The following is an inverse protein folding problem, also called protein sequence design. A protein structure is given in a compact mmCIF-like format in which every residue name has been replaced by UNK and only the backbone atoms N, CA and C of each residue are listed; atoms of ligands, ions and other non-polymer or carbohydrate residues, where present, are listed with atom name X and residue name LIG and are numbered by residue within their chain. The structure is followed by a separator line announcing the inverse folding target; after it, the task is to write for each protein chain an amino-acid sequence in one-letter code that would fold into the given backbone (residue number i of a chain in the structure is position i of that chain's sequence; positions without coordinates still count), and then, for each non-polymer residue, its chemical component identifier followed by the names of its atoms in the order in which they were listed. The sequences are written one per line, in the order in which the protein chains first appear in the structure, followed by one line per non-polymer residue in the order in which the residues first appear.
data_IF_242257785072
#
_entry.id   IF_242257785072
#
_cell.length_a   1.000
_cell.length_b   1.000
_cell.length_c   1.000
_cell.angle_alpha   90.00
_cell.angle_beta   90.00
_cell.angle_gamma   90.00
#
_symmetry.space_group_name_H-M   'P 1'
#
loop_
_entity.id
_entity.type
_entity.pdbx_description
1 polymer ?
#
# COMPACT_ATOMS: atom_id res chain seq x y z
N UNK A 1 8.91 9.47 -19.05
CA UNK A 1 8.37 9.57 -18.38
C UNK A 1 7.89 10.88 -18.32
N UNK A 2 6.40 11.47 -18.79
CA UNK A 2 5.29 12.25 -18.56
C UNK A 2 5.77 13.20 -17.17
N UNK A 3 6.34 14.19 -16.91
CA UNK A 3 7.31 14.64 -15.60
C UNK A 3 5.89 14.78 -14.66
N UNK A 4 4.77 14.43 -14.83
CA UNK A 4 3.55 14.43 -13.44
C UNK A 4 3.55 13.20 -13.52
N UNK A 5 4.17 12.07 -14.07
CA UNK A 5 3.78 10.89 -13.31
C UNK A 5 5.05 10.49 -12.89
N UNK A 6 6.20 11.22 -12.50
CA UNK A 6 7.07 10.92 -11.58
C UNK A 6 6.82 11.82 -10.80
N UNK A 7 6.35 12.91 -10.57
CA UNK A 7 5.87 13.71 -9.33
C UNK A 7 4.60 12.88 -8.89
N UNK A 8 3.91 12.43 -9.64
CA UNK A 8 2.73 11.63 -8.47
C UNK A 8 3.38 10.35 -8.13
N UNK A 9 4.27 9.39 -8.57
CA UNK A 9 5.13 8.37 -7.61
C UNK A 9 6.19 9.04 -6.76
N UNK A 10 6.45 10.14 -6.56
CA UNK A 10 7.46 10.83 -5.59
C UNK A 10 5.96 11.15 -4.67
N UNK A 11 5.19 11.87 -4.60
CA UNK A 11 4.18 12.29 -3.80
C UNK A 11 3.60 10.91 -3.20
N UNK A 12 3.02 10.18 -3.99
CA UNK A 12 2.30 8.68 -3.49
C UNK A 12 3.54 7.85 -2.57
N UNK A 13 4.83 8.06 -3.09
CA UNK A 13 6.22 7.16 -1.98
C UNK A 13 5.84 8.12 -0.83
N UNK A 14 5.84 8.93 -0.73
CA UNK A 14 5.57 10.16 0.69
C UNK A 14 4.58 9.52 1.32
N UNK A 15 3.38 9.39 0.80
CA UNK A 15 2.21 8.98 1.45
C UNK A 15 2.57 8.07 2.21
N UNK A 16 3.02 6.79 1.34
CA UNK A 16 3.24 5.41 1.54
C UNK A 16 4.40 5.03 2.67
N UNK A 17 5.42 6.05 2.83
CA UNK A 17 6.38 6.27 4.12
C UNK A 17 5.79 6.78 5.02
N UNK A 18 4.31 8.00 4.91
CA UNK A 18 4.01 8.88 6.22
C UNK A 18 2.96 7.47 6.76
N UNK A 19 1.99 6.70 6.26
CA UNK A 19 1.25 5.68 6.91
C UNK A 19 1.67 4.53 7.43
N UNK A 20 3.17 4.17 6.51
CA UNK A 20 3.78 3.12 7.07
C UNK A 20 4.62 3.46 7.96
N UNK A 21 4.98 4.44 8.06
CA UNK A 21 5.66 5.02 9.22
C UNK A 21 4.83 4.97 11.10
N UNK A 22 3.44 5.51 10.75
CA UNK A 22 2.70 5.57 11.98
C UNK A 22 1.40 4.09 11.88
N UNK A 23 2.16 3.27 10.94
CA UNK A 23 1.55 2.02 11.37
C UNK A 23 2.26 0.96 11.50
N UNK A 24 3.89 1.44 11.23
CA UNK A 24 4.73 0.68 11.92
C UNK A 24 4.96 1.26 13.86
N UNK A 25 5.15 2.38 13.58
CA UNK A 25 5.08 2.70 15.33
C UNK A 25 4.34 2.39 16.24
N UNK A 26 2.67 2.89 15.45
CA UNK A 26 1.49 2.54 16.11
C UNK A 26 1.36 0.95 16.68
N UNK A 27 1.87 -0.04 15.38
CA UNK A 27 1.88 -1.23 15.82
C UNK A 27 3.03 -1.55 16.52
N UNK A 28 3.94 -1.27 16.75
CA UNK A 28 5.17 -1.71 18.05
C UNK A 28 5.05 -1.21 19.26
N UNK A 29 4.21 0.22 19.37
CA UNK A 29 3.63 0.34 20.55
C UNK A 29 2.53 -0.38 21.34
N UNK A 30 1.49 -1.09 20.31
CA UNK A 30 0.50 -1.97 20.44
C UNK A 30 0.93 -2.90 21.14
N UNK A 31 2.64 -3.82 21.17
CA UNK A 31 2.96 -4.83 21.40
C UNK A 31 3.37 -5.04 22.38
N UNK A 32 3.70 -3.43 22.95
CA UNK A 32 4.11 -3.20 24.10
C UNK A 32 3.35 -2.80 25.15
N UNK A 33 2.27 -1.95 24.77
CA UNK A 33 1.35 -2.08 25.74
C UNK A 33 0.11 -2.96 25.90
N UNK A 34 -0.56 -2.82 27.29
CA UNK A 34 -1.51 -3.72 27.50
C UNK A 34 -2.73 -2.97 26.53
N UNK A 35 -3.66 -4.14 25.90
CA UNK A 35 -4.39 -4.60 24.75
C UNK A 35 -5.54 -3.32 25.23
N UNK A 36 -5.70 -2.78 26.18
CA UNK A 36 -6.83 -1.29 26.71
C UNK A 36 -6.36 -0.27 26.37
N UNK A 37 -5.26 0.29 26.67
CA UNK A 37 -4.77 1.38 26.90
C UNK A 37 -4.68 2.44 25.23
N UNK A 38 -4.42 1.76 24.34
CA UNK A 38 -3.94 1.96 23.24
C UNK A 38 -4.71 2.32 22.05
N UNK A 39 -5.64 0.79 22.13
CA UNK A 39 -5.90 0.88 20.38
C UNK A 39 -7.19 1.67 20.21
N UNK A 40 -8.19 1.77 21.90
CA UNK A 40 -9.50 2.68 21.36
C UNK A 40 -8.80 4.59 21.26
N UNK A 41 -8.02 4.97 21.78
CA UNK A 41 -7.32 6.29 21.57
C UNK A 41 -7.29 6.42 20.22
N UNK A 42 -6.33 5.39 19.65
CA UNK A 42 -5.85 5.68 18.18
C UNK A 42 -6.54 5.47 17.53
N UNK A 43 -7.66 4.38 17.28
CA UNK A 43 -8.73 3.48 16.49
C UNK A 43 -10.06 4.61 16.32
N UNK A 44 -10.44 5.58 17.52
CA UNK A 44 -11.26 6.55 17.72
C UNK A 44 -10.78 7.78 17.53
N UNK A 45 -9.37 8.24 17.34
CA UNK A 45 -8.89 9.36 16.83
C UNK A 45 -8.78 9.15 15.04
N UNK A 46 -8.16 8.16 14.65
CA UNK A 46 -7.68 8.10 13.17
C UNK A 46 -8.71 7.39 12.35
N UNK A 47 -10.12 7.15 12.66
CA UNK A 47 -11.26 6.52 12.01
C UNK A 47 -11.77 7.57 11.35
N UNK A 48 -12.34 7.11 10.00
CA UNK A 48 -13.36 7.91 9.37
C UNK A 48 -14.64 7.81 9.61
N UNK A 49 -15.62 8.20 9.95
CA UNK A 49 -16.84 7.99 10.25
C UNK A 49 -17.65 8.94 9.21
N UNK A 50 -18.13 7.68 8.57
CA UNK A 50 -18.84 7.70 7.28
C UNK A 50 -20.28 7.94 7.80
N UNK A 51 -20.39 7.77 8.24
CA UNK A 51 -22.16 7.39 9.28
C UNK A 51 -23.23 6.07 8.78
N UNK A 52 -22.32 5.32 8.10
CA UNK A 52 -22.28 3.64 8.28
C UNK A 52 -21.75 2.93 8.63
N UNK A 53 -20.91 3.09 8.96
CA UNK A 53 -20.02 2.70 9.92
C UNK A 53 -18.18 3.54 9.89
N UNK A 54 -17.17 3.19 11.02
CA UNK A 54 -16.00 3.61 10.92
C UNK A 54 -14.98 2.97 10.19
N UNK A 55 -14.26 3.80 9.56
CA UNK A 55 -13.18 3.22 8.51
C UNK A 55 -11.86 3.50 9.15
N UNK A 56 -10.71 2.02 9.59
CA UNK A 56 -10.22 2.37 10.11
C UNK A 56 -8.90 2.98 9.04
N UNK A 57 -8.01 4.25 9.69
CA UNK A 57 -7.07 4.76 8.76
C UNK A 57 -5.90 3.81 9.08
N UNK A 58 -5.90 3.93 10.06
CA UNK A 58 -4.56 2.63 10.20
C UNK A 58 -4.91 1.09 10.73
N UNK A 59 -4.07 0.18 10.21
CA UNK A 59 -4.82 -1.29 10.88
C UNK A 59 -4.07 -0.99 11.90
N UNK A 60 -2.69 -0.94 12.70
CA UNK A 60 -2.28 -0.78 13.65
C UNK A 60 -1.38 -2.50 13.55
N UNK A 61 -0.42 -2.90 12.63
CA UNK A 61 -0.12 -3.87 12.46
C UNK A 61 1.56 -3.55 11.81
N UNK A 62 2.64 -4.01 12.67
CA UNK A 62 4.27 -3.89 12.06
C UNK A 62 4.14 -4.06 10.73
N UNK A 63 3.95 -5.18 10.47
CA UNK A 63 3.68 -6.13 9.41
C UNK A 63 3.36 -5.39 8.02
N UNK A 64 2.28 -4.53 8.06
CA UNK A 64 1.63 -3.53 7.10
C UNK A 64 3.00 -2.30 7.52
N UNK A 65 3.11 -1.91 8.11
CA UNK A 65 3.81 -0.85 8.25
C UNK A 65 5.14 -0.91 7.55
N UNK A 66 5.81 -2.14 7.81
CA UNK A 66 7.22 -2.39 7.29
C UNK A 66 6.78 -2.22 5.77
N UNK A 67 5.93 -2.98 5.18
CA UNK A 67 5.30 -3.47 4.13
C UNK A 67 5.45 -1.92 3.41
N UNK A 68 4.70 -1.21 3.45
CA UNK A 68 4.17 0.03 3.25
C UNK A 68 5.58 0.37 2.92
N UNK A 69 6.15 0.96 3.98
CA UNK A 69 7.79 1.55 3.92
C UNK A 69 8.74 1.30 2.93
N UNK A 70 8.86 0.04 2.74
CA UNK A 70 9.59 -0.53 1.72
C UNK A 70 9.63 -0.62 0.49
N UNK A 71 7.92 -0.25 0.51
CA UNK A 71 7.39 0.21 -1.40
C UNK A 71 7.13 1.41 -1.54
N UNK A 72 7.17 2.40 -0.40
CA UNK A 72 7.31 3.81 -0.25
C UNK A 72 8.56 4.33 -0.80
N UNK A 73 10.14 3.73 -0.05
CA UNK A 73 11.08 3.72 -0.29
C UNK A 73 11.52 3.60 -1.84
N UNK A 74 10.74 2.08 -2.73
CA UNK A 74 11.36 1.96 -3.56
C UNK A 74 10.74 2.41 -4.42
N UNK A 75 9.43 2.99 -4.30
CA UNK A 75 8.91 4.35 -5.25
C UNK A 75 9.75 5.26 -5.57
N UNK A 76 10.04 6.37 -4.17
CA UNK A 76 10.89 7.31 -4.07
C UNK A 76 11.88 6.94 -4.35
N UNK A 77 13.18 6.00 -4.48
CA UNK A 77 14.12 6.59 -5.19
C UNK A 77 14.33 6.10 -6.22
N UNK A 78 12.78 4.91 -6.94
CA UNK A 78 12.99 5.23 -8.35
C UNK A 78 12.47 6.45 -9.57
N UNK A 79 11.48 7.03 -8.51
CA UNK A 79 10.97 8.72 -8.82
C UNK A 79 12.16 9.39 -8.93
N UNK A 80 13.02 9.94 -7.95
CA UNK A 80 13.70 10.65 -7.72
C UNK A 80 15.09 9.94 -8.82
N UNK A 81 15.78 9.31 -9.02
CA UNK A 81 16.17 8.86 -9.96
C UNK A 81 15.99 9.06 -11.36
N UNK A 82 14.50 9.06 -11.60
CA UNK A 82 14.31 9.44 -12.95
C UNK A 82 14.32 10.67 -12.84
N UNK A 83 13.80 11.41 -11.78
CA UNK A 83 14.13 13.32 -11.76
C UNK A 83 15.29 13.57 -12.42
N UNK A 84 16.50 13.17 -11.76
CA UNK A 84 17.85 13.71 -11.90
C UNK A 84 18.55 13.06 -12.63
N UNK A 85 17.91 12.49 -14.33
CA UNK A 85 18.47 11.58 -14.84
C UNK A 85 19.93 10.87 -14.57
N UNK A 86 20.07 10.58 -13.39
CA UNK A 86 21.42 10.21 -13.20
C UNK A 86 21.66 9.03 -12.29
N UNK A 87 20.66 8.08 -12.12
CA UNK A 87 20.35 7.29 -12.07
C UNK A 87 20.03 6.15 -12.21
N UNK A 88 21.39 5.41 -13.47
CA UNK A 88 20.91 3.85 -14.02
C UNK A 88 20.93 2.94 -13.17
N UNK A 89 19.57 2.54 -13.14
CA UNK A 89 18.33 1.44 -12.27
C UNK A 89 17.66 2.05 -11.99
N UNK A 90 17.20 3.62 -11.72
CA UNK A 90 15.88 3.86 -10.95
C UNK A 90 14.86 3.55 -11.47
N UNK A 91 14.65 3.01 -12.69
CA UNK A 91 13.50 2.09 -12.59
C UNK A 91 13.01 0.87 -12.93
N UNK A 92 14.49 0.50 -12.24
CA UNK A 92 14.09 -1.11 -11.55
C UNK A 92 13.54 -0.87 -10.31
N UNK A 93 13.77 -0.39 -9.33
CA UNK A 93 13.54 0.29 -8.03
C UNK A 93 11.92 0.82 -8.36
N UNK A 94 11.65 1.35 -9.45
CA UNK A 94 10.20 1.85 -9.74
C UNK A 94 9.17 0.88 -9.90
N UNK A 95 9.71 -0.10 -10.68
CA UNK A 95 9.10 -1.63 -11.13
C UNK A 95 9.02 -2.60 -9.75
N UNK A 96 10.19 -2.37 -9.01
CA UNK A 96 9.57 -3.12 -7.86
C UNK A 96 8.95 -2.90 -6.92
N UNK A 97 8.99 -1.10 -6.66
CA UNK A 97 7.77 -0.77 -5.70
C UNK A 97 6.10 -0.62 -6.26
N UNK A 98 6.68 -0.98 -7.43
CA UNK A 98 5.09 -0.71 -7.96
C UNK A 98 4.74 -2.64 -7.88
N UNK A 99 5.10 -3.44 -8.13
CA UNK A 99 5.23 -4.94 -8.04
C UNK A 99 4.54 -5.22 -7.01
N UNK A 100 5.00 -4.89 -5.95
CA UNK A 100 5.11 -5.32 -4.23
C UNK A 100 4.13 -3.93 -3.77
N UNK A 101 3.30 -3.42 -4.18
CA UNK A 101 2.31 -2.25 -3.87
C UNK A 101 1.11 -3.34 -4.87
N UNK A 102 1.01 -4.16 -5.55
CA UNK A 102 0.62 -5.13 -6.66
C UNK A 102 -0.22 -5.98 -5.45
N UNK A 103 1.21 -6.94 -5.51
CA UNK A 103 1.02 -8.07 -4.65
C UNK A 103 0.30 -7.67 -3.07
N UNK A 104 0.67 -6.80 -2.40
CA UNK A 104 -0.11 -6.05 -1.15
C UNK A 104 -1.34 -6.12 -1.54
N UNK A 105 -2.30 -5.46 -2.45
CA UNK A 105 -3.71 -5.37 -2.87
C UNK A 105 -3.98 -6.07 -3.20
N UNK A 106 -3.48 -7.56 -4.16
CA UNK A 106 -4.44 -8.54 -4.03
C UNK A 106 -4.22 -9.40 -2.88
N UNK A 107 -2.95 -9.09 -1.77
CA UNK A 107 -2.96 -10.03 -0.94
C UNK A 107 -4.49 -9.76 0.27
N UNK A 108 -4.58 -7.81 0.11
CA UNK A 108 -5.49 -7.78 1.15
C UNK A 108 -6.90 -7.78 0.53
N UNK A 109 -7.32 -7.89 -0.93
CA UNK A 109 -8.46 -8.41 -1.87
C UNK A 109 -8.71 -10.04 -0.93
N UNK A 110 -7.81 -10.50 -1.30
CA UNK A 110 -7.94 -11.93 -0.81
C UNK A 110 -8.45 -11.85 1.23
N UNK A 111 -7.95 -11.02 1.33
CA UNK A 111 -8.26 -11.06 3.09
C UNK A 111 -9.96 -10.85 3.44
N UNK A 112 -10.05 -10.11 2.57
CA UNK A 112 -11.56 -9.21 2.40
C UNK A 112 -12.46 -10.70 1.66
N UNK A 113 -11.95 -11.12 0.79
CA UNK A 113 -12.61 -12.29 -0.02
C UNK A 113 -12.50 -13.46 1.14
N UNK A 114 -11.98 -13.80 1.81
CA UNK A 114 -11.94 -15.11 2.95
C UNK A 114 -13.08 -14.45 4.09
N UNK A 115 -12.52 -13.32 4.71
CA UNK A 115 -13.87 -12.81 5.67
C UNK A 115 -15.32 -13.04 4.98
N UNK A 116 -15.85 -12.39 3.73
CA UNK A 116 -16.83 -12.44 3.10
C UNK A 116 -17.22 -13.75 3.01
N UNK A 117 -16.39 -14.64 2.87
CA UNK A 117 -16.97 -16.23 2.50
C UNK A 117 -16.83 -16.79 3.92
N UNK A 118 -15.98 -16.87 5.49
CA UNK A 118 -16.29 -17.02 6.48
C UNK A 118 -17.99 -16.74 6.90
N UNK A 119 -18.40 -15.14 6.50
CA UNK A 119 -19.52 -14.64 7.02
C UNK A 119 -20.42 -15.02 6.06
N UNK A 120 -20.65 -14.94 5.21
CA UNK A 120 -21.65 -15.28 4.14
C UNK A 120 -21.77 -16.87 3.43
N UNK A 121 -20.91 -17.25 3.27
CA UNK A 121 -20.87 -18.74 2.72
C UNK A 121 -21.16 -20.09 4.09
N UNK A 122 -20.21 -19.68 4.71
CA UNK A 122 -19.56 -20.02 5.99
C UNK A 122 -20.27 -20.41 7.18
N UNK A 123 -20.86 -19.07 7.70
CA UNK A 123 -21.85 -18.32 8.83
C UNK A 123 -21.16 -18.79 10.11
N UNK A 124 -19.82 -18.49 9.87
CA UNK A 124 -19.02 -18.56 11.80
C UNK A 124 -19.75 -17.48 12.35
N UNK A 125 -19.87 -17.88 13.38
CA UNK A 125 -20.50 -16.70 14.78
C UNK A 125 -19.65 -15.52 14.56
N UNK A 126 -18.01 -16.39 15.04
CA UNK A 126 -16.83 -15.03 15.17
C UNK A 126 -17.07 -13.80 13.87
N UNK A 127 -17.79 -14.08 12.66
CA UNK A 127 -17.77 -13.10 11.63
C UNK A 127 -19.06 -12.29 11.90
N UNK A 128 -20.30 -12.86 12.40
CA UNK A 128 -21.48 -12.58 12.00
C UNK A 128 -21.33 -10.95 12.42
N UNK A 129 -22.60 -10.27 11.31
CA UNK A 129 -22.55 -8.83 11.59
C UNK A 129 -21.16 -8.22 10.64
N UNK A 130 -20.36 -8.77 10.02
CA UNK A 130 -19.03 -8.06 9.20
C UNK A 130 -19.64 -7.81 8.18
N UNK A 131 -18.81 -6.31 7.96
CA UNK A 131 -18.90 -5.83 6.81
C UNK A 131 -17.89 -5.23 6.08
N UNK A 132 -17.52 -5.61 4.32
CA UNK A 132 -16.49 -4.93 4.01
C UNK A 132 -15.84 -3.53 4.50
N UNK A 133 -16.98 -2.54 4.61
CA UNK A 133 -16.40 -1.24 5.42
C UNK A 133 -15.04 -1.47 6.48
N UNK A 134 -15.48 -2.50 6.83
CA UNK A 134 -14.66 -2.36 8.43
C UNK A 134 -13.09 -3.00 8.25
N UNK A 135 -13.05 -3.53 6.94
CA UNK A 135 -11.28 -4.07 6.46
C UNK A 135 -10.96 -3.10 5.60
N UNK A 136 -11.13 -2.10 5.11
CA UNK A 136 -11.20 -1.44 4.59
C UNK A 136 -9.86 -0.34 5.19
N UNK A 137 -8.79 -0.68 4.85
CA UNK A 137 -7.50 -0.31 5.27
C UNK A 137 -6.59 0.65 4.33
N UNK A 138 -5.63 1.19 4.41
CA UNK A 138 -4.69 1.68 3.67
C UNK A 138 -3.99 1.00 3.09
N UNK A 139 -3.76 -0.29 3.07
CA UNK A 139 -2.85 -1.21 2.50
C UNK A 139 -3.83 -1.04 0.42
N UNK A 140 -5.49 -1.40 1.00
CA UNK A 140 -6.10 -1.51 0.06
C UNK A 140 -6.17 -0.03 -0.82
N UNK A 141 -6.34 0.85 -0.22
CA UNK A 141 -6.15 2.25 -0.86
C UNK A 141 -5.75 2.80 -1.06
N UNK A 142 -3.96 2.59 -1.01
CA UNK A 142 -2.57 3.10 -1.24
C UNK A 142 -2.31 1.65 -2.73
N UNK A 143 -2.85 0.36 -2.16
CA UNK A 143 -2.44 -0.35 -3.60
C UNK A 143 -3.28 -0.29 -4.67
N UNK A 144 -4.32 0.51 -4.67
CA UNK A 144 -5.13 0.86 -5.67
C UNK A 144 -4.55 1.97 -6.42
N UNK A 145 -3.88 3.11 -5.45
CA UNK A 145 -3.58 4.21 -6.33
C UNK A 145 -1.88 4.14 -6.85
N UNK A 146 -1.28 3.07 -6.65
CA UNK A 146 -0.12 2.46 -7.42
C UNK A 146 -0.37 1.64 -8.22
N UNK A 147 -1.62 1.72 -9.04
CA UNK A 147 -2.01 0.66 -10.70
C UNK A 147 -1.37 1.61 -11.56
N UNK A 148 -1.64 3.03 -11.45
CA UNK A 148 -1.53 3.70 -12.63
C UNK A 148 0.60 3.62 -12.48
N UNK A 149 1.08 3.81 -11.50
CA UNK A 149 2.58 3.31 -11.60
C UNK A 149 2.71 2.53 -12.38
N UNK A 150 2.36 0.98 -11.94
CA UNK A 150 2.82 -0.34 -12.04
C UNK A 150 2.38 -0.27 -14.19
N UNK A 151 1.45 0.50 -14.03
CA UNK A 151 0.85 0.14 -15.74
C UNK A 151 2.10 1.67 -16.94
N UNK A 152 2.49 2.41 -16.19
CA UNK A 152 3.81 2.73 -16.81
C UNK A 152 5.13 2.39 -16.94
N UNK A 153 4.90 1.87 -15.80
CA UNK A 153 6.49 0.95 -16.11
C UNK A 153 6.58 -0.11 -16.71
N UNK A 154 5.60 -1.09 -16.56
CA UNK A 154 5.09 -2.47 -17.57
C UNK A 154 5.54 -1.30 -18.91
N UNK A 155 4.94 -0.65 -19.52
CA UNK A 155 5.25 0.12 -20.90
C UNK A 155 5.95 0.29 -21.57
N UNK A 156 7.32 1.05 -20.04
CA UNK A 156 8.22 1.10 -20.55
C UNK A 156 9.69 0.30 -20.32
N UNK A 157 9.36 -0.51 -19.30
CA UNK A 157 10.48 -2.03 -20.01
C UNK A 157 10.41 -2.88 -21.52
N UNK A 158 8.83 -2.62 -21.32
CA UNK A 158 8.14 -3.04 -23.31
C UNK A 158 9.33 -2.35 -24.27
N UNK A 159 9.29 -1.35 -23.80
CA UNK A 159 9.84 -0.10 -24.76
C UNK A 159 11.28 -0.04 -24.87
N UNK A 160 12.03 -0.59 -23.76
CA UNK A 160 13.28 -0.49 -23.34
C UNK A 160 13.55 -2.07 -24.56
N UNK A 161 13.15 -3.21 -23.85
CA UNK A 161 13.22 -4.21 -24.55
C UNK A 161 13.27 -4.11 -26.13
N UNK A 162 12.40 -3.66 -26.81
CA UNK A 162 12.17 -3.40 -27.95
C UNK A 162 13.41 -2.37 -28.51
N UNK A 163 13.99 -1.37 -28.11
CA UNK A 163 15.40 -0.42 -28.51
C UNK A 163 16.47 -0.99 -28.05
N UNK A 164 16.16 -1.98 -27.24
CA UNK A 164 17.48 -2.85 -27.13
C UNK A 164 17.99 -4.27 -28.05
N UNK A 165 17.03 -4.81 -28.77
CA UNK A 165 16.96 -5.37 -29.81
C UNK A 165 17.40 -4.94 -30.99
N UNK A 166 17.35 -3.54 -31.62
CA UNK A 166 17.92 -3.10 -32.61
C UNK A 166 19.51 -2.57 -33.13
N UNK A 167 19.87 -3.17 -31.83
CA UNK A 167 21.42 -2.57 -31.22
C UNK A 167 22.18 -3.64 -31.87
N UNK A 168 21.85 -4.65 -32.31
CA UNK A 168 23.01 -5.89 -33.28
C UNK A 168 23.19 -6.07 -34.90
#
# INVERSE_FOLDING_TARGET
MKRALILYSILLSLIFIFYGSMDLLCGIVRWFMPARALPDLVQTSLSFDLGRGRVPAITLDPGMGLSLLVIGFSLLYGGLGSLKGKLKGGESFFLAGSILALILLVLQVLILFANGVETYALRIEDFSGWTPLEDLNEGLVLGLLAIPTLSSSAKRLRSLRKTGYQKD
#
